data_IF_872271640298
#
_entry.id   IF_872271640298
#
_cell.length_a   1.000
_cell.length_b   1.000
_cell.length_c   1.000
_cell.angle_alpha   90.00
_cell.angle_beta   90.00
_cell.angle_gamma   90.00
#
_symmetry.space_group_name_H-M   'P 1'
#
loop_
_entity.id
_entity.type
_entity.pdbx_description
1 polymer ?
#
# COMPACT_ATOMS: atom_id res chain seq x y z
N UNK A 1 -15.49 19.17 -11.18
CA UNK A 1 -16.29 18.84 -10.58
C UNK A 1 -16.11 19.46 -9.09
N UNK A 2 -17.11 20.86 -8.34
CA UNK A 2 -16.11 21.38 -7.65
C UNK A 2 -16.29 20.71 -6.22
N UNK A 3 -14.95 20.87 -5.80
CA UNK A 3 -14.78 20.14 -4.57
C UNK A 3 -15.20 21.14 -3.41
N UNK A 4 -14.93 22.13 -3.58
CA UNK A 4 -14.76 23.70 -2.32
C UNK A 4 -16.59 23.56 -1.82
N UNK A 5 -17.48 23.21 -2.44
CA UNK A 5 -19.19 22.96 -2.22
C UNK A 5 -19.10 21.38 -0.76
N UNK A 6 -18.31 20.76 -0.26
CA UNK A 6 -18.46 19.87 0.32
C UNK A 6 -18.01 19.94 1.69
N UNK A 7 -17.11 21.29 2.03
CA UNK A 7 -16.66 21.90 3.00
C UNK A 7 -17.20 21.63 4.31
N UNK A 8 -18.25 20.74 5.03
CA UNK A 8 -18.71 20.55 5.92
C UNK A 8 -17.99 19.58 7.62
N UNK A 9 -17.46 19.91 7.81
CA UNK A 9 -16.76 19.59 8.92
C UNK A 9 -17.36 18.39 9.21
N UNK A 10 -18.56 17.57 8.94
CA UNK A 10 -18.70 16.60 9.21
C UNK A 10 -18.02 15.71 7.95
N UNK A 11 -17.66 16.17 6.59
CA UNK A 11 -17.16 15.01 5.59
C UNK A 11 -15.51 14.89 6.10
N UNK A 12 -14.93 15.59 6.71
CA UNK A 12 -13.67 15.41 7.12
C UNK A 12 -13.29 14.24 8.39
N UNK A 13 -14.59 14.40 9.46
CA UNK A 13 -14.62 13.17 10.20
C UNK A 13 -14.86 12.04 9.22
N UNK A 14 -15.87 11.82 8.68
CA UNK A 14 -16.08 10.42 8.01
C UNK A 14 -15.31 10.08 7.27
N UNK A 15 -14.59 10.96 6.58
CA UNK A 15 -13.11 10.49 5.30
C UNK A 15 -12.21 9.82 6.65
N UNK A 16 -11.74 10.72 7.48
CA UNK A 16 -10.72 10.37 8.56
C UNK A 16 -11.20 9.13 9.58
N UNK A 17 -12.46 8.66 9.52
CA UNK A 17 -12.74 7.10 10.18
C UNK A 17 -12.47 6.62 8.92
N UNK A 18 -12.88 6.69 7.83
CA UNK A 18 -12.54 5.89 7.13
C UNK A 18 -10.86 5.42 6.64
N UNK A 19 -10.16 6.28 6.40
CA UNK A 19 -8.97 5.94 6.68
C UNK A 19 -8.22 5.16 7.59
N UNK A 20 -8.95 5.56 8.71
CA UNK A 20 -8.17 4.53 10.12
C UNK A 20 -8.68 3.31 9.73
N UNK A 21 -9.90 3.39 9.46
CA UNK A 21 -10.41 1.76 9.17
C UNK A 21 -9.98 0.91 8.08
N UNK A 22 -9.27 1.60 7.01
CA UNK A 22 -8.68 1.47 5.93
C UNK A 22 -7.02 0.34 6.35
N UNK A 23 -6.16 1.19 7.16
CA UNK A 23 -5.44 1.25 7.23
C UNK A 23 -5.42 0.07 8.87
N UNK A 24 -6.25 -0.23 9.59
CA UNK A 24 -6.40 -1.18 10.58
C UNK A 24 -7.03 -2.63 9.71
N UNK A 25 -7.86 -2.14 8.93
CA UNK A 25 -8.09 -3.50 8.13
C UNK A 25 -6.95 -4.24 7.41
N UNK A 26 -6.04 -3.28 6.50
CA UNK A 26 -4.97 -3.71 5.67
C UNK A 26 -3.83 -4.42 6.81
N UNK A 27 -3.22 -3.44 7.57
CA UNK A 27 -2.61 -3.90 8.82
C UNK A 27 -2.80 -5.14 9.31
N UNK A 28 -4.05 -5.92 9.98
CA UNK A 28 -4.27 -6.46 10.34
C UNK A 28 -4.22 -7.93 9.82
N UNK A 29 -4.93 -7.42 8.14
CA UNK A 29 -4.81 -8.76 7.17
C UNK A 29 -3.42 -9.50 7.05
N UNK A 30 -2.32 -8.14 6.89
CA UNK A 30 -1.14 -8.46 7.06
C UNK A 30 -0.93 -9.34 7.79
N UNK A 31 -0.83 -9.03 9.15
CA UNK A 31 -0.28 -9.65 10.43
C UNK A 31 -0.42 -10.93 10.59
N UNK A 32 -2.62 -11.21 9.94
CA UNK A 32 -2.99 -12.83 10.05
C UNK A 32 -2.40 -13.56 9.15
N UNK A 33 -1.87 -13.08 8.17
CA UNK A 33 -1.09 -13.65 6.90
C UNK A 33 0.03 -14.04 7.09
N UNK A 34 0.54 -13.31 8.20
CA UNK A 34 2.17 -13.61 8.36
C UNK A 34 2.28 -15.09 9.31
N UNK A 35 1.24 -15.93 9.10
CA UNK A 35 1.39 -17.21 9.39
C UNK A 35 2.41 -18.64 9.03
N UNK A 36 2.85 -18.12 7.80
CA UNK A 36 3.55 -19.46 7.15
C UNK A 36 4.69 -18.51 6.72
N UNK A 37 5.81 -19.22 6.18
CA UNK A 37 6.94 -19.14 6.08
C UNK A 37 7.49 -18.26 4.92
N UNK A 38 7.88 -16.73 4.75
CA UNK A 38 7.66 -16.00 3.36
C UNK A 38 6.64 -15.69 2.80
N UNK A 39 5.23 -15.96 3.43
CA UNK A 39 4.03 -15.92 2.61
C UNK A 39 3.84 -13.93 2.90
N UNK A 40 3.72 -13.54 4.14
CA UNK A 40 3.11 -12.09 4.26
C UNK A 40 4.31 -11.51 3.39
N UNK A 41 5.50 -11.56 3.71
CA UNK A 41 6.47 -11.18 2.95
C UNK A 41 6.94 -10.63 1.28
N UNK A 42 6.44 -12.40 0.76
CA UNK A 42 6.11 -12.34 -0.52
C UNK A 42 4.86 -12.01 -1.21
N UNK A 43 3.42 -11.92 -0.72
CA UNK A 43 2.43 -11.27 -1.02
C UNK A 43 2.58 -9.55 -1.27
N UNK A 44 3.39 -8.87 0.02
CA UNK A 44 3.93 -7.47 0.57
C UNK A 44 4.40 -7.03 -0.65
N UNK A 45 5.71 -7.68 -0.80
CA UNK A 45 6.18 -7.62 -2.28
C UNK A 45 5.75 -7.42 -3.77
N UNK A 46 5.06 -8.34 -3.94
CA UNK A 46 4.32 -8.40 -4.98
C UNK A 46 3.11 -7.02 -5.14
N UNK A 47 2.42 -6.61 -3.82
CA UNK A 47 1.40 -5.87 -4.14
C UNK A 47 2.10 -4.23 -3.72
N UNK A 48 3.33 -4.31 -3.08
CA UNK A 48 4.34 -3.45 -3.31
C UNK A 48 4.71 -3.25 -4.62
N UNK A 49 5.31 -4.35 -5.70
CA UNK A 49 5.61 -3.73 -6.93
C UNK A 49 4.77 -2.97 -7.88
N UNK A 50 3.12 -3.42 -7.16
CA UNK A 50 2.09 -3.29 -7.76
C UNK A 50 2.02 -1.55 -7.99
N UNK A 51 2.00 -1.06 -6.49
CA UNK A 51 1.66 0.45 -6.18
C UNK A 51 3.07 0.80 -6.41
N UNK A 52 3.75 0.39 -6.42
CA UNK A 52 4.84 1.17 -6.63
C UNK A 52 4.92 1.73 -8.04
N UNK A 53 4.75 0.70 -9.32
CA UNK A 53 4.22 1.01 -10.58
C UNK A 53 2.94 1.92 -10.70
N UNK A 54 2.18 2.06 -10.07
CA UNK A 54 0.78 2.74 -10.25
C UNK A 54 1.35 4.65 -9.58
N UNK A 55 2.33 4.41 -8.27
CA UNK A 55 3.20 5.51 -8.02
C UNK A 55 4.20 6.21 -9.62
N UNK A 56 4.47 5.37 -9.91
CA UNK A 56 5.12 5.93 -11.40
C UNK A 56 4.68 6.76 -12.21
N UNK A 57 3.51 5.62 -12.69
CA UNK A 57 2.27 6.10 -13.54
C UNK A 57 1.63 7.13 -13.79
N UNK A 58 1.17 7.20 -12.39
CA UNK A 58 0.57 8.90 -11.83
C UNK A 58 1.65 10.05 -11.39
N UNK A 59 2.59 9.81 -11.62
CA UNK A 59 3.66 10.84 -11.08
C UNK A 59 4.03 11.33 -13.02
N UNK A 60 3.55 10.59 -13.62
CA UNK A 60 4.18 11.70 -14.78
C UNK A 60 2.64 11.61 -16.07
N UNK A 61 2.98 13.07 -16.33
CA UNK A 61 1.96 13.46 -17.16
C UNK A 61 1.56 12.52 -18.34
N UNK A 62 2.47 12.29 -19.07
CA UNK A 62 2.39 11.56 -20.17
C UNK A 62 1.72 10.57 -20.21
N UNK A 63 2.55 9.28 -19.14
CA UNK A 63 1.79 8.34 -19.06
C UNK A 63 -0.09 8.19 -18.21
N UNK A 64 0.17 9.11 -17.31
CA UNK A 64 -1.50 9.59 -16.62
C UNK A 64 -2.33 9.74 -17.67
N UNK A 65 -2.27 10.37 -18.74
CA UNK A 65 -2.74 10.72 -19.51
C UNK A 65 -2.84 9.52 -20.93
N UNK A 66 -1.98 9.30 -21.24
CA UNK A 66 -2.84 7.93 -21.88
C UNK A 66 -3.20 7.15 -21.41
N UNK A 67 -3.01 6.34 -20.16
CA UNK A 67 -3.94 5.69 -19.51
C UNK A 67 -4.85 6.27 -18.80
N UNK A 68 -5.36 6.90 -18.73
CA UNK A 68 -6.41 7.65 -17.94
C UNK A 68 -6.49 7.27 -16.36
N UNK A 69 -4.94 7.84 -15.78
CA UNK A 69 -5.27 7.48 -14.96
C UNK A 69 -4.87 9.09 -14.19
N UNK A 70 -5.30 9.53 -12.81
CA UNK A 70 -5.26 10.81 -12.00
C UNK A 70 -3.66 11.05 -11.66
N UNK A 71 -3.56 12.27 -12.52
CA UNK A 71 -2.34 12.67 -12.46
C UNK A 71 -1.99 13.32 -11.23
N UNK A 72 -1.08 12.97 -10.17
CA UNK A 72 -0.78 13.63 -8.76
C UNK A 72 0.88 14.19 -8.80
N UNK A 73 0.86 15.65 -9.20
CA UNK A 73 1.99 16.47 -8.90
C UNK A 73 2.77 16.18 -7.86
N UNK A 74 4.34 16.03 -7.73
CA UNK A 74 5.01 15.79 -6.63
C UNK A 74 4.94 14.78 -6.24
N UNK A 75 4.74 13.56 -6.65
CA UNK A 75 4.58 12.07 -6.01
C UNK A 75 6.03 11.01 -6.19
N UNK A 76 7.23 11.74 -7.28
CA UNK A 76 8.27 11.38 -7.72
C UNK A 76 8.95 10.99 -6.73
N UNK A 77 8.95 11.41 -5.54
CA UNK A 77 9.84 11.09 -4.19
C UNK A 77 9.54 9.13 -3.62
N UNK A 78 7.59 9.70 -3.75
CA UNK A 78 7.16 8.21 -3.04
C UNK A 78 7.71 6.92 -3.88
N UNK A 79 7.90 7.27 -5.06
CA UNK A 79 8.38 6.02 -6.06
C UNK A 79 9.98 5.38 -5.74
N UNK A 80 11.04 6.28 -4.96
CA UNK A 80 11.88 5.91 -4.35
C UNK A 80 11.61 4.89 -3.05
N UNK A 81 10.90 5.43 -2.51
CA UNK A 81 10.21 5.08 -1.03
C UNK A 81 9.59 3.92 -1.10
N UNK A 82 9.03 3.56 -1.82
CA UNK A 82 7.70 2.14 -2.42
C UNK A 82 9.07 0.76 -3.07
N UNK A 83 9.57 1.59 -3.88
CA UNK A 83 10.67 0.72 -4.40
C UNK A 83 11.71 -0.08 -3.64
N UNK A 84 12.08 1.11 -2.66
CA UNK A 84 13.32 0.93 -1.40
C UNK A 84 12.17 -0.42 -0.21
N UNK A 85 11.05 0.24 0.00
CA UNK A 85 9.74 -0.94 0.49
C UNK A 85 9.84 -2.34 -0.05
N UNK A 86 9.89 -2.36 -1.54
CA UNK A 86 10.04 -3.35 -2.35
C UNK A 86 11.15 -4.13 -2.24
N UNK A 87 12.58 -3.66 -2.59
CA UNK A 87 13.89 -4.26 -1.80
C UNK A 87 14.02 -5.06 -0.38
N UNK A 88 13.53 -4.12 0.33
CA UNK A 88 13.51 -4.41 1.43
C UNK A 88 12.68 -5.68 2.03
N UNK A 89 11.43 -5.86 1.37
CA UNK A 89 10.53 -6.99 1.16
C UNK A 89 11.30 -8.13 0.93
N UNK A 90 11.97 -8.12 -0.72
CA UNK A 90 12.19 -9.24 -1.45
C UNK A 90 14.05 -9.67 -0.68
N UNK A 91 14.41 -8.31 -0.16
CA UNK A 91 15.65 -9.30 0.65
C UNK A 91 15.62 -9.71 2.14
N UNK A 92 14.38 -9.60 2.68
CA UNK A 92 13.74 -10.17 4.00
C UNK A 92 13.17 -11.82 3.48
N UNK A 93 12.66 -11.79 2.20
CA UNK A 93 12.40 -13.30 2.12
C UNK A 93 13.55 -14.05 1.84
N UNK A 94 14.71 -13.65 1.37
CA UNK A 94 16.29 -14.50 1.27
C UNK A 94 16.15 -15.48 2.79
N UNK A 95 15.65 -14.56 3.64
CA UNK A 95 16.08 -15.40 5.21
C UNK A 95 14.63 -16.02 5.57
N UNK A 96 13.53 -15.42 5.14
CA UNK A 96 12.18 -15.86 5.86
C UNK A 96 11.40 -17.25 5.17
N UNK A 97 12.30 -17.63 3.77
CA UNK A 97 12.09 -18.51 2.72
C UNK A 97 12.20 -19.94 3.47
N UNK A 98 10.62 -20.92 3.73
CA UNK A 98 11.14 -21.90 4.27
C UNK A 98 12.35 -22.68 3.80
N UNK A 99 12.96 -23.47 4.85
CA UNK A 99 12.47 -23.00 6.31
C UNK A 99 13.56 -21.74 6.79
N UNK A 100 11.93 -21.25 7.18
CA UNK A 100 12.55 -19.90 7.57
C UNK A 100 13.68 -19.42 8.86
N UNK A 101 14.56 -18.96 8.66
CA UNK A 101 16.01 -18.49 9.41
C UNK A 101 15.39 -17.10 10.44
N UNK A 102 14.51 -16.46 9.81
CA UNK A 102 14.07 -15.31 11.03
C UNK A 102 12.52 -15.01 10.56
N UNK A 103 12.03 -14.61 11.23
CA UNK A 103 10.24 -14.01 11.35
C UNK A 103 10.22 -13.13 11.66
N UNK A 104 8.88 -12.02 10.92
CA UNK A 104 9.12 -11.09 11.16
C UNK A 104 8.32 -10.43 12.50
N UNK A 105 7.47 -11.27 12.81
CA UNK A 105 6.35 -11.06 13.77
C UNK A 105 5.37 -9.62 13.94
N UNK A 106 4.63 -9.86 14.89
CA UNK A 106 3.77 -8.64 14.74
C UNK A 106 4.03 -7.16 14.36
N UNK A 107 5.33 -7.10 15.34
CA UNK A 107 5.66 -5.54 14.82
C UNK A 107 5.53 -5.31 13.36
N UNK A 108 6.45 -6.43 12.62
CA UNK A 108 6.53 -6.34 10.96
C UNK A 108 5.69 -6.02 10.23
N UNK A 109 4.83 -7.07 10.64
CA UNK A 109 3.76 -7.74 9.42
C UNK A 109 2.57 -6.64 9.80
N UNK A 110 2.51 -6.11 10.80
CA UNK A 110 1.54 -4.70 10.91
C UNK A 110 2.21 -3.40 10.37
N UNK A 111 3.07 -3.27 10.87
CA UNK A 111 3.60 -2.28 9.82
C UNK A 111 3.89 -2.05 8.56
N UNK A 112 4.32 -3.78 7.82
CA UNK A 112 3.69 -3.76 6.61
C UNK A 112 2.61 -3.31 5.59
N UNK A 113 1.68 -4.06 6.48
CA UNK A 113 0.39 -3.47 5.91
C UNK A 113 0.03 -2.21 6.54
N UNK A 114 0.45 -1.72 6.99
CA UNK A 114 0.11 0.01 7.33
C UNK A 114 0.23 0.51 6.23
N UNK A 115 2.18 0.35 5.63
CA UNK A 115 2.83 1.43 4.59
C UNK A 115 2.22 0.94 3.40
N UNK A 116 1.56 -0.38 2.76
CA UNK A 116 0.69 -0.95 1.66
C UNK A 116 -0.46 -0.30 1.78
N UNK A 117 -1.34 0.28 2.97
CA UNK A 117 -2.17 0.98 3.31
C UNK A 117 -2.48 2.30 3.05
N UNK A 118 -1.10 3.13 3.16
CA UNK A 118 -0.69 4.24 2.96
C UNK A 118 -0.24 4.78 1.95
N UNK A 119 0.50 3.93 1.06
CA UNK A 119 0.93 3.85 -0.21
C UNK A 119 -0.30 4.14 -1.20
N UNK A 120 -1.83 2.94 -1.07
CA UNK A 120 -2.65 2.62 -1.77
C UNK A 120 -3.97 4.10 -1.61
N UNK A 121 -3.80 4.47 -0.32
CA UNK A 121 -4.51 6.17 -0.04
C UNK A 121 -3.83 7.17 -1.49
N UNK A 122 -2.92 7.11 -1.14
CA UNK A 122 -1.82 8.39 -1.19
C UNK A 122 -2.38 8.20 -3.07
N UNK A 123 -2.38 7.11 -3.70
CA UNK A 123 -2.59 7.14 -5.10
C UNK A 123 -3.98 6.72 -5.23
N UNK A 124 -4.76 6.93 -4.35
CA UNK A 124 -5.91 7.28 -3.98
C UNK A 124 -7.01 6.32 -5.22
N UNK A 125 -6.25 4.99 -5.38
CA UNK A 125 -6.48 3.61 -5.87
C UNK A 125 -7.46 2.80 -4.70
N UNK A 126 -7.98 3.37 -3.80
CA UNK A 126 -8.75 2.89 -2.55
C UNK A 126 -10.13 1.70 -3.16
N UNK A 127 -10.16 1.61 -4.28
CA UNK A 127 -11.26 0.23 -4.97
C UNK A 127 -10.37 -0.66 -5.47
N UNK A 128 -8.67 -0.49 -4.98
CA UNK A 128 -7.83 -1.66 -5.50
C UNK A 128 -7.11 -2.01 -3.34
N UNK A 129 -7.84 -1.54 -2.67
CA UNK A 129 -7.78 -1.95 -1.52
C UNK A 129 -8.64 -2.89 -0.86
N UNK A 130 -9.87 -3.50 -1.11
CA UNK A 130 -10.50 -4.35 -0.92
C UNK A 130 -10.11 -5.99 -1.53
N UNK A 131 -9.89 -5.79 -2.93
CA UNK A 131 -8.74 -6.92 -3.83
C UNK A 131 -7.28 -6.98 -2.84
N UNK A 132 -6.64 -5.97 -3.00
CA UNK A 132 -5.06 -6.52 -2.13
C UNK A 132 -5.81 -7.07 -0.67
N UNK A 133 -6.58 -6.51 0.16
CA UNK A 133 -7.51 -7.18 1.11
C UNK A 133 -7.44 -8.49 1.24
N UNK A 134 -8.15 -9.33 -0.27
CA UNK A 134 -8.57 -10.27 -0.49
C UNK A 134 -7.20 -11.35 -0.79
N UNK A 135 -6.42 -10.48 -0.96
CA UNK A 135 -4.72 -11.07 -1.05
C UNK A 135 -4.29 -11.82 0.29
N UNK A 136 -4.47 -10.43 1.64
CA UNK A 136 -4.35 -10.76 3.18
C UNK A 136 -5.06 -11.73 3.11
#
# INVERSE_FOLDING_TARGET
MDYTKFYNGYTWLIYSLVVIFIIVSVSNGANITDGLDGLAAGVSAIVGITLSIFIYLSGNLIFSDYLNIMYIPGIGELVIFSFAFVGACIGFIWYNSYPAQVFMGDTGSLSIGAIIAVLAIIVKKELLIPVMCGVF
#
